data_IF_442940960151
#
_entry.id   IF_442940960151
#
_cell.length_a   1.000
_cell.length_b   1.000
_cell.length_c   1.000
_cell.angle_alpha   90.00
_cell.angle_beta   90.00
_cell.angle_gamma   90.00
#
_symmetry.space_group_name_H-M   'P 1'
#
loop_
_entity.id
_entity.type
_entity.pdbx_description
1 polymer ?
#
# COMPACT_ATOMS: atom_id res chain seq x y z
N UNK A 1 -10.77 18.43 9.07
CA UNK A 1 -9.56 18.27 8.52
C UNK A 1 -9.65 17.94 7.27
N UNK A 2 -8.75 18.77 6.30
CA UNK A 2 -8.69 18.24 4.70
C UNK A 2 -7.34 17.48 4.60
N UNK A 3 -6.97 16.42 4.36
CA UNK A 3 -5.92 15.91 4.33
C UNK A 3 -5.26 15.86 2.67
N UNK A 4 -5.13 16.67 2.17
CA UNK A 4 -4.12 16.81 -0.17
C UNK A 4 -3.59 15.69 0.32
N UNK A 5 -3.71 14.60 -0.22
CA UNK A 5 -3.01 13.47 -0.95
C UNK A 5 -2.93 13.04 -2.12
N UNK A 6 -2.33 11.82 -2.25
CA UNK A 6 -2.21 11.35 -3.78
C UNK A 6 -2.29 9.69 -3.88
N UNK A 7 -3.40 9.18 -4.80
CA UNK A 7 -3.39 7.38 -4.99
C UNK A 7 -2.91 7.01 -5.80
N UNK A 8 -1.26 6.64 -5.67
CA UNK A 8 -0.01 6.01 -6.46
C UNK A 8 -0.80 5.33 -7.67
N UNK A 9 -2.16 4.57 -7.44
CA UNK A 9 -2.18 3.43 -8.23
C UNK A 9 -3.59 3.60 -8.52
N UNK A 10 -4.57 3.32 -9.72
CA UNK A 10 -5.57 3.02 -10.48
C UNK A 10 -6.50 2.85 -8.99
N UNK A 11 -8.22 3.16 -9.48
CA UNK A 11 -8.66 2.24 -8.57
C UNK A 11 -8.58 1.17 -7.85
N UNK A 12 -8.90 0.58 -8.96
CA UNK A 12 -8.39 -1.33 -8.31
C UNK A 12 -7.65 -1.80 -9.08
N UNK A 13 -7.31 -3.45 -9.36
CA UNK A 13 -6.29 -3.98 -9.20
C UNK A 13 -5.75 -4.00 -11.29
N UNK A 14 -6.99 -3.85 -11.99
CA UNK A 14 -6.48 -3.55 -12.83
C UNK A 14 -7.28 -2.26 -14.03
N UNK A 15 -6.82 -1.40 -13.02
CA UNK A 15 -7.00 0.15 -12.86
C UNK A 15 -6.29 1.27 -14.03
N UNK A 16 -4.99 0.53 -13.39
CA UNK A 16 -3.82 1.20 -14.26
C UNK A 16 -4.00 1.77 -15.42
N UNK A 17 -4.38 1.29 -16.88
CA UNK A 17 -4.32 1.60 -17.67
C UNK A 17 -5.44 2.29 -18.37
N UNK A 18 -5.82 1.89 -17.70
CA UNK A 18 -7.47 3.44 -17.19
C UNK A 18 -7.34 4.79 -16.33
N UNK A 19 -6.89 4.21 -15.46
CA UNK A 19 -5.72 5.65 -14.94
C UNK A 19 -4.91 6.38 -15.65
N UNK A 20 -4.43 5.55 -16.51
CA UNK A 20 -3.43 6.18 -17.47
C UNK A 20 -4.08 7.40 -18.57
N UNK A 21 -5.42 7.00 -18.95
CA UNK A 21 -6.17 7.72 -19.59
C UNK A 21 -6.57 9.15 -19.08
N UNK A 22 -6.67 9.08 -18.02
CA UNK A 22 -7.62 10.53 -17.26
C UNK A 22 -6.30 11.06 -16.25
N UNK A 23 -5.44 10.72 -15.98
CA UNK A 23 -3.92 11.08 -15.16
C UNK A 23 -2.89 11.77 -16.28
N UNK A 24 -2.31 12.86 -16.38
CA UNK A 24 -1.42 13.36 -17.23
C UNK A 24 -0.03 12.36 -16.06
N UNK A 25 0.61 11.96 -16.89
CA UNK A 25 1.85 11.37 -16.34
C UNK A 25 2.74 11.89 -15.34
N UNK A 26 2.98 13.44 -15.36
CA UNK A 26 3.49 14.74 -14.34
C UNK A 26 2.68 14.73 -13.54
N UNK A 27 1.02 14.26 -13.26
CA UNK A 27 1.11 14.47 -11.93
C UNK A 27 1.20 13.45 -11.21
N UNK A 28 1.30 11.96 -11.61
CA UNK A 28 1.43 10.75 -11.22
C UNK A 28 3.01 11.00 -10.57
N UNK A 29 3.67 11.62 -11.15
CA UNK A 29 5.37 11.62 -10.86
C UNK A 29 5.07 12.80 -9.73
N UNK A 30 4.47 13.67 -9.49
CA UNK A 30 4.72 14.69 -8.75
C UNK A 30 4.32 14.11 -7.21
N UNK A 31 2.76 13.38 -8.38
CA UNK A 31 2.52 12.70 -6.47
C UNK A 31 3.10 11.82 -5.81
N UNK A 32 3.90 10.85 -7.14
CA UNK A 32 5.06 9.88 -6.46
C UNK A 32 6.35 10.30 -5.55
N UNK A 33 6.55 11.63 -6.02
CA UNK A 33 7.64 12.31 -5.40
C UNK A 33 7.65 12.70 -3.75
N UNK A 34 6.18 12.55 -3.56
CA UNK A 34 6.21 13.15 -2.16
C UNK A 34 5.63 11.69 -1.26
N UNK A 35 6.28 10.70 -1.34
CA UNK A 35 5.82 9.27 -1.25
C UNK A 35 6.00 9.25 0.61
N UNK A 36 5.00 9.49 1.30
CA UNK A 36 5.05 9.81 3.28
C UNK A 36 5.91 9.24 3.33
N UNK A 37 6.28 7.91 3.21
CA UNK A 37 7.04 6.93 3.76
C UNK A 37 8.68 7.76 3.14
N UNK A 38 8.98 7.90 2.07
CA UNK A 38 10.51 8.62 2.16
C UNK A 38 10.20 10.14 2.82
N UNK A 39 9.46 10.40 2.57
CA UNK A 39 9.15 12.26 3.45
C UNK A 39 9.72 11.85 4.92
N UNK A 40 8.89 11.07 5.48
CA UNK A 40 9.06 10.45 6.79
C UNK A 40 10.53 10.07 7.47
N UNK A 41 10.87 9.15 6.72
CA UNK A 41 12.17 8.55 6.75
C UNK A 41 13.59 9.97 6.56
N UNK A 42 13.04 10.62 5.97
CA UNK A 42 13.82 11.67 5.56
C UNK A 42 14.03 12.71 6.94
N UNK A 43 12.85 12.83 7.57
CA UNK A 43 12.34 13.60 8.91
C UNK A 43 13.08 13.06 9.56
N UNK A 44 13.15 11.85 10.12
CA UNK A 44 13.40 10.82 11.56
C UNK A 44 14.78 10.82 11.59
N UNK A 45 15.63 10.77 10.38
CA UNK A 45 17.11 10.81 10.07
C UNK A 45 17.45 12.71 10.43
N UNK A 46 16.77 13.13 9.78
CA UNK A 46 17.42 15.02 10.40
C UNK A 46 16.91 14.89 11.39
N UNK A 47 16.08 14.78 12.27
CA UNK A 47 15.90 14.77 14.11
C UNK A 47 16.69 13.83 14.26
N UNK A 48 17.61 12.79 13.91
CA UNK A 48 18.52 11.80 14.67
C UNK A 48 17.38 11.01 15.30
N UNK A 49 16.35 10.44 15.05
CA UNK A 49 15.63 9.20 15.11
C UNK A 49 16.26 7.69 15.04
N UNK A 50 16.35 8.10 13.62
CA UNK A 50 17.13 6.99 12.83
C UNK A 50 18.72 7.96 12.08
N UNK A 51 19.16 6.63 11.89
CA UNK A 51 20.39 6.33 11.29
C UNK A 51 20.55 6.94 9.39
N UNK A 52 20.94 6.76 8.84
CA UNK A 52 21.22 6.72 7.25
C UNK A 52 20.42 5.52 6.91
N UNK A 53 21.34 4.41 7.22
CA UNK A 53 21.60 3.16 7.62
C UNK A 53 20.29 2.19 7.91
N UNK A 54 19.89 2.64 9.11
CA UNK A 54 18.74 1.92 9.58
C UNK A 54 17.24 2.74 8.61
N UNK A 55 17.22 3.96 8.19
CA UNK A 55 16.71 4.21 7.07
C UNK A 55 16.16 3.57 5.61
N UNK A 56 17.59 3.32 5.53
CA UNK A 56 18.03 2.83 4.14
C UNK A 56 17.69 0.89 4.10
N UNK A 57 17.75 0.53 5.44
CA UNK A 57 17.53 -0.49 5.48
C UNK A 57 16.10 -1.61 4.69
N UNK A 58 15.20 -0.94 4.85
CA UNK A 58 14.18 -1.47 3.88
C UNK A 58 13.21 -0.17 3.16
N UNK A 59 13.45 -0.27 1.81
CA UNK A 59 12.93 0.87 0.94
C UNK A 59 11.75 0.07 0.28
N UNK A 60 10.50 0.07 0.09
CA UNK A 60 9.14 0.02 -0.14
C UNK A 60 8.90 1.15 -1.24
N UNK A 61 9.32 2.11 -0.63
CA UNK A 61 8.84 3.19 -0.96
C UNK A 61 8.75 3.61 -2.18
N UNK A 62 8.04 4.23 -3.39
CA UNK A 62 8.09 4.37 -5.02
C UNK A 62 7.99 2.75 -5.77
N UNK A 63 7.74 1.67 -4.80
CA UNK A 63 7.84 0.44 -5.82
C UNK A 63 6.24 -0.15 -5.45
N UNK A 64 5.59 -0.79 -6.81
CA UNK A 64 4.30 -1.27 -6.78
C UNK A 64 4.32 -2.83 -5.75
N UNK A 65 3.35 -3.30 -4.77
CA UNK A 65 2.76 -4.55 -4.56
C UNK A 65 3.35 -5.60 -5.26
N UNK A 66 3.45 -5.70 -6.49
CA UNK A 66 4.02 -6.61 -7.37
C UNK A 66 5.49 -6.42 -7.16
N UNK A 67 6.47 -5.30 -7.24
CA UNK A 67 7.89 -5.53 -6.99
C UNK A 67 8.33 -5.45 -5.74
N UNK A 68 7.35 -4.83 -4.64
CA UNK A 68 8.27 -5.39 -3.09
C UNK A 68 7.54 -7.08 -2.74
N UNK A 69 9.30 -7.52 -1.76
CA UNK A 69 8.99 -8.79 -1.80
C UNK A 69 9.19 -8.75 0.09
N UNK A 70 9.13 -9.98 0.88
CA UNK A 70 9.06 -9.87 1.93
C UNK A 70 10.27 -9.37 2.52
N UNK A 71 11.80 -9.57 2.23
CA UNK A 71 12.61 -9.16 2.45
C UNK A 71 12.95 -7.45 2.21
N UNK A 72 12.17 -6.96 1.66
CA UNK A 72 11.99 -5.59 2.24
C UNK A 72 11.06 -4.83 3.11
N UNK A 73 10.52 -5.54 4.02
CA UNK A 73 10.26 -5.26 5.11
C UNK A 73 11.04 -5.74 6.02
N UNK A 74 10.48 -5.34 7.98
CA UNK A 74 10.71 -5.73 8.88
C UNK A 74 10.28 -7.44 8.74
N UNK A 75 11.16 -8.17 9.24
CA UNK A 75 10.79 -9.90 9.55
C UNK A 75 9.43 -9.78 10.48
N UNK A 76 9.55 -8.82 11.83
CA UNK A 76 8.39 -9.06 12.45
C UNK A 76 6.78 -8.02 11.97
N UNK A 77 7.02 -7.31 10.95
CA UNK A 77 6.20 -6.81 10.44
C UNK A 77 5.11 -7.98 9.23
N UNK A 78 6.28 -8.57 8.74
CA UNK A 78 5.99 -9.91 7.82
C UNK A 78 5.07 -11.08 8.62
N UNK A 79 5.78 -11.27 9.50
CA UNK A 79 5.25 -12.35 10.32
C UNK A 79 3.60 -11.82 10.82
N UNK A 80 3.71 -10.62 11.17
CA UNK A 80 2.50 -10.15 11.95
C UNK A 80 1.32 -9.86 10.72
N UNK A 81 1.85 -9.80 9.42
CA UNK A 81 0.72 -10.00 8.61
C UNK A 81 0.56 -10.96 7.85
N UNK A 82 1.47 -11.95 7.57
CA UNK A 82 1.28 -13.62 7.68
C UNK A 82 -0.19 -13.91 8.23
N UNK A 83 -0.08 -13.97 9.86
CA UNK A 83 -1.24 -14.22 10.64
C UNK A 83 -2.22 -14.14 10.62
N UNK A 84 -2.41 -12.88 9.56
CA UNK A 84 -3.78 -12.23 9.58
C UNK A 84 -4.16 -12.65 8.26
N UNK A 85 -3.01 -13.13 6.95
CA UNK A 85 -3.75 -13.87 6.09
C UNK A 85 -3.98 -15.44 6.44
N UNK A 86 -3.33 -16.19 6.91
CA UNK A 86 -3.65 -17.37 7.42
C UNK A 86 -4.74 -16.88 8.30
N UNK A 87 -5.43 -16.12 9.37
CA UNK A 87 -6.45 -16.05 9.26
C UNK A 87 -7.74 -15.84 8.57
N UNK A 88 -7.63 -15.08 8.04
CA UNK A 88 -8.62 -15.17 6.72
C UNK A 88 -8.39 -15.98 5.49
N UNK A 89 -7.77 -16.68 5.19
CA UNK A 89 -7.62 -18.04 4.64
C UNK A 89 -8.55 -19.26 5.58
N UNK A 90 -8.38 -19.35 6.84
CA UNK A 90 -8.95 -20.44 7.67
C UNK A 90 -9.95 -19.75 8.37
N UNK A 91 -10.83 -18.30 7.53
CA UNK A 91 -12.43 -17.83 7.82
C UNK A 91 -13.33 -18.68 7.24
N UNK A 92 -14.24 -19.22 7.58
CA UNK A 92 -15.20 -19.84 7.65
C UNK A 92 -16.22 -18.88 5.90
N UNK A 93 -16.32 -19.54 5.07
CA UNK A 93 -17.32 -18.79 4.22
C UNK A 93 -18.87 -18.40 5.06
N UNK A 94 -19.27 -17.01 4.66
CA UNK A 94 -20.71 -17.29 5.04
C UNK A 94 -21.64 -18.33 4.90
N UNK A 95 -22.84 -18.23 5.22
CA UNK A 95 -23.70 -18.87 5.20
C UNK A 95 -24.66 -18.50 3.74
N UNK A 96 -25.23 -19.28 2.87
CA UNK A 96 -25.25 -18.74 1.60
C UNK A 96 -26.27 -18.10 1.80
N UNK A 97 -27.41 -17.83 2.35
CA UNK A 97 -28.44 -17.36 2.62
C UNK A 97 -27.95 -15.33 3.34
N UNK A 98 -26.66 -15.72 4.26
CA UNK A 98 -26.41 -14.32 4.33
C UNK A 98 -25.83 -13.68 3.14
N UNK A 99 -24.60 -14.27 2.75
CA UNK A 99 -23.82 -14.08 1.45
C UNK A 99 -25.02 -13.50 -0.08
N UNK A 100 -26.07 -14.21 0.50
CA UNK A 100 -27.38 -12.98 -1.15
C UNK A 100 -27.77 -12.20 -0.04
N UNK A 101 -27.76 -11.89 1.21
CA UNK A 101 -29.38 -10.80 1.61
C UNK A 101 -28.28 -9.49 0.95
N UNK A 102 -27.69 -9.09 0.29
CA UNK A 102 -26.89 -7.68 0.16
C UNK A 102 -26.48 -7.56 -1.50
N UNK A 103 -26.62 -8.98 -1.99
CA UNK A 103 -26.50 -8.72 -3.15
C UNK A 103 -27.28 -8.73 -4.69
N UNK A 104 -27.63 -7.62 -5.04
CA UNK A 104 -28.62 -7.56 -5.51
C UNK A 104 -28.56 -7.86 -6.96
N UNK A 105 -29.29 -9.38 -7.28
CA UNK A 105 -28.94 -9.34 -8.83
C UNK A 105 -30.16 -8.63 -9.74
N UNK A 106 -29.91 -8.58 -10.66
CA UNK A 106 -30.63 -7.45 -11.82
C UNK A 106 -31.35 -8.81 -12.30
#
# INVERSE_FOLDING_TARGET
>A
VECKTFRAYGHGDHDDDRAARYRPAEEVERGRSRDPIAVFKARLVKEGILTQEEADRYQPEGRSATEVRDEDFPPEVVEYLREGVEAALASPVPDEAEAEMWVFKE
#
